data_IF_812263598948
#
_entry.id   IF_812263598948
#
_cell.length_a   1.000
_cell.length_b   1.000
_cell.length_c   1.000
_cell.angle_alpha   90.00
_cell.angle_beta   90.00
_cell.angle_gamma   90.00
#
_symmetry.space_group_name_H-M   'P 1'
#
loop_
_entity.id
_entity.type
_entity.pdbx_description
1 polymer ?
#
# COMPACT_ATOMS: atom_id res chain seq x y z
N UNK A 1 -10.11 -9.67 -5.47
CA UNK A 1 -9.62 -9.90 -4.08
C UNK A 1 -8.47 -10.37 -4.47
N UNK A 2 -8.10 -11.53 -5.12
CA UNK A 2 -6.88 -12.37 -5.13
C UNK A 2 -6.28 -11.77 -6.21
N UNK A 3 -6.63 -11.12 -7.61
CA UNK A 3 -5.95 -9.88 -7.93
C UNK A 3 -5.62 -8.70 -7.64
N UNK A 4 -6.30 -8.29 -7.22
CA UNK A 4 -5.79 -6.74 -6.43
C UNK A 4 -4.64 -6.95 -5.07
N UNK A 5 -4.89 -8.00 -4.87
CA UNK A 5 -3.02 -8.56 -4.17
C UNK A 5 -1.98 -8.47 -4.86
N UNK A 6 -2.23 -9.21 -5.73
CA UNK A 6 -1.40 -9.51 -6.44
C UNK A 6 -0.68 -8.22 -7.27
N UNK A 7 -1.84 -6.78 -7.85
CA UNK A 7 -1.61 -6.08 -8.00
C UNK A 7 -0.66 -4.87 -7.36
N UNK A 8 -1.75 -4.89 -6.23
CA UNK A 8 -0.56 -4.03 -4.99
C UNK A 8 0.65 -4.57 -4.64
N UNK A 9 0.93 -5.77 -4.53
CA UNK A 9 2.33 -6.17 -4.14
C UNK A 9 3.44 -5.96 -5.53
N UNK A 10 2.97 -5.94 -6.67
CA UNK A 10 3.62 -5.64 -8.10
C UNK A 10 3.75 -4.03 -7.67
N UNK A 11 3.13 -3.28 -7.82
CA UNK A 11 2.91 -1.46 -7.71
C UNK A 11 3.84 -1.15 -5.88
N UNK A 12 4.01 -2.01 -5.07
CA UNK A 12 4.60 -1.72 -4.31
C UNK A 12 6.22 -1.89 -4.90
N UNK A 13 6.51 -3.30 -5.02
CA UNK A 13 7.55 -4.02 -5.75
C UNK A 13 8.38 -2.92 -6.96
N UNK A 14 7.55 -1.92 -7.75
CA UNK A 14 7.62 -0.96 -8.70
C UNK A 14 7.72 0.29 -7.88
N UNK A 15 7.56 0.73 -6.99
CA UNK A 15 7.21 1.42 -5.83
C UNK A 15 5.99 2.61 -6.69
N UNK A 16 5.47 2.31 -7.69
CA UNK A 16 4.39 2.92 -8.68
C UNK A 16 3.18 3.67 -7.55
N UNK A 17 3.60 4.38 -7.21
CA UNK A 17 2.97 5.22 -6.14
C UNK A 17 1.20 5.99 -6.58
N UNK A 18 1.40 5.88 -7.91
CA UNK A 18 0.17 6.30 -8.60
C UNK A 18 -0.96 5.01 -9.09
N UNK A 19 -0.20 3.92 -9.19
CA UNK A 19 -1.19 2.45 -9.32
C UNK A 19 -1.67 2.19 -7.92
N UNK A 20 -0.32 2.48 -7.35
CA UNK A 20 -0.65 2.28 -5.88
C UNK A 20 -2.49 2.97 -5.22
N UNK A 21 -1.65 4.43 -5.60
CA UNK A 21 -3.31 5.14 -5.16
C UNK A 21 -4.64 4.49 -5.41
N UNK A 22 -4.76 4.47 -6.95
CA UNK A 22 -5.60 3.82 -8.17
C UNK A 22 -5.99 2.26 -7.71
N UNK A 23 -5.24 1.70 -6.84
CA UNK A 23 -5.91 0.07 -6.07
C UNK A 23 -6.30 0.56 -5.06
N UNK A 24 -6.54 1.56 -4.15
CA UNK A 24 -6.58 2.05 -2.80
C UNK A 24 -8.17 2.43 -3.20
N UNK A 25 -8.52 3.28 -4.24
CA UNK A 25 -9.73 3.55 -4.54
C UNK A 25 -10.58 2.66 -4.89
N UNK A 26 -10.04 1.62 -5.63
CA UNK A 26 -11.19 0.09 -6.11
C UNK A 26 -10.99 -0.87 -4.52
N UNK A 27 -10.49 -0.39 -3.91
CA UNK A 27 -10.57 -1.35 -2.65
C UNK A 27 -11.80 -1.64 -2.04
N UNK A 28 -12.56 -2.45 -2.26
CA UNK A 28 -14.04 -2.42 -2.04
C UNK A 28 -13.79 -3.64 -1.07
N UNK A 29 -13.82 -3.95 0.38
CA UNK A 29 -13.75 -4.87 1.31
C UNK A 29 -14.99 -5.03 1.79
N UNK A 30 -15.83 -4.50 1.69
CA UNK A 30 -17.45 -4.60 2.15
C UNK A 30 -18.14 -5.67 1.18
N UNK A 31 -17.67 -5.37 -0.42
CA UNK A 31 -17.86 -6.52 -1.47
C UNK A 31 -17.55 -7.39 -1.33
N UNK A 32 -15.79 -7.67 -0.70
CA UNK A 32 -15.23 -8.93 -0.61
C UNK A 32 -16.16 -9.83 0.30
N UNK A 33 -16.25 -9.61 1.63
CA UNK A 33 -16.72 -10.14 2.35
C UNK A 33 -18.13 -10.32 2.54
N UNK A 34 -19.17 -9.60 1.25
CA UNK A 34 -20.38 -10.09 0.87
C UNK A 34 -20.31 -11.44 -0.14
N UNK A 35 -19.37 -11.04 -0.68
CA UNK A 35 -19.46 -12.11 -2.01
C UNK A 35 -18.92 -13.70 -1.48
N UNK A 36 -17.62 -13.35 0.11
CA UNK A 36 -17.62 -15.00 0.79
C UNK A 36 -18.60 -15.23 1.32
N UNK A 37 -19.77 -14.25 2.20
CA UNK A 37 -21.02 -14.76 3.06
C UNK A 37 -21.80 -15.65 1.67
N UNK A 38 -21.45 -15.26 0.43
CA UNK A 38 -22.91 -16.04 -0.89
C UNK A 38 -22.26 -17.00 -0.86
N UNK A 39 -21.53 -17.79 -0.90
CA UNK A 39 -20.27 -18.45 -1.65
C UNK A 39 -20.52 -19.54 -0.03
N UNK A 40 -20.51 -19.32 1.03
CA UNK A 40 -20.69 -20.11 2.33
C UNK A 40 -20.96 -19.15 3.49
N UNK A 41 -21.74 -19.05 4.50
CA UNK A 41 -22.24 -18.31 5.30
C UNK A 41 -22.13 -18.71 6.41
N UNK A 42 -21.36 -20.13 6.11
CA UNK A 42 -20.69 -20.67 7.91
C UNK A 42 -19.56 -19.54 8.54
N UNK A 43 -19.87 -19.38 9.59
CA UNK A 43 -18.86 -18.16 10.36
C UNK A 43 -17.93 -18.34 10.36
N UNK A 44 -17.24 -20.06 10.68
CA UNK A 44 -16.08 -20.51 10.67
C UNK A 44 -14.97 -20.19 9.36
N UNK A 45 -15.73 -20.66 8.01
CA UNK A 45 -15.61 -20.17 6.93
C UNK A 45 -15.23 -18.79 6.49
N UNK A 46 -15.80 -18.15 7.02
CA UNK A 46 -16.02 -16.52 6.74
C UNK A 46 -14.90 -15.79 7.91
N UNK A 47 -14.50 -16.38 8.76
CA UNK A 47 -13.34 -15.86 9.79
C UNK A 47 -12.58 -16.43 9.35
N UNK A 48 -12.33 -17.64 9.06
CA UNK A 48 -10.67 -17.77 8.14
C UNK A 48 -9.97 -17.33 6.91
N UNK A 49 -11.34 -17.37 6.41
CA UNK A 49 -11.14 -16.67 4.73
C UNK A 49 -10.98 -15.07 4.63
N UNK A 50 -11.73 -14.61 5.54
CA UNK A 50 -11.30 -12.81 5.75
C UNK A 50 -10.43 -12.70 6.80
N UNK A 51 -9.97 -13.08 7.16
CA UNK A 51 -9.46 -12.89 8.66
C UNK A 51 -7.67 -12.83 7.71
N UNK A 52 -7.66 -13.84 7.23
CA UNK A 52 -6.54 -14.38 6.11
C UNK A 52 -6.20 -12.91 5.39
N UNK A 53 -6.80 -12.68 4.43
CA UNK A 53 -7.45 -11.65 3.51
C UNK A 53 -6.93 -10.43 3.97
N UNK A 54 -7.40 -10.27 5.45
CA UNK A 54 -7.70 -8.35 6.27
C UNK A 54 -6.10 -8.28 6.71
N UNK A 55 -5.60 -9.52 7.35
CA UNK A 55 -3.91 -9.69 7.57
C UNK A 55 -3.48 -9.02 6.66
N UNK A 56 -3.57 -9.87 5.09
CA UNK A 56 -2.55 -9.13 4.20
C UNK A 56 -2.62 -8.11 3.78
N UNK A 57 -3.77 -7.53 3.75
CA UNK A 57 -4.13 -6.10 3.18
C UNK A 57 -3.75 -5.08 3.90
N UNK A 58 -4.08 -5.41 5.42
CA UNK A 58 -3.16 -4.62 6.76
C UNK A 58 -1.49 -4.29 6.37
N UNK A 59 -0.84 -5.78 6.23
CA UNK A 59 0.27 -5.87 6.13
C UNK A 59 1.02 -4.64 4.53
N UNK A 60 0.18 -5.17 3.50
CA UNK A 60 0.76 -4.38 2.21
C UNK A 60 0.68 -2.61 2.71
N UNK A 61 -0.72 -2.42 3.21
CA UNK A 61 -0.69 -0.74 3.61
C UNK A 61 0.35 -0.38 4.56
N UNK A 62 0.24 -1.62 5.57
CA UNK A 62 1.86 -0.71 6.05
C UNK A 62 3.32 -0.11 5.22
N UNK A 63 3.42 -1.27 4.47
CA UNK A 63 4.77 -1.57 3.16
C UNK A 63 4.55 -0.17 2.72
N UNK A 64 3.42 -0.09 2.17
CA UNK A 64 2.86 1.24 1.53
C UNK A 64 3.39 2.79 2.63
N UNK A 65 2.96 2.73 3.58
CA UNK A 65 3.33 3.81 4.48
C UNK A 65 4.61 3.76 4.81
N UNK A 66 5.58 2.85 4.72
CA UNK A 66 7.00 2.97 5.04
C UNK A 66 7.85 3.09 3.75
N UNK A 67 7.34 2.84 2.79
CA UNK A 67 7.54 3.30 1.08
C UNK A 67 7.68 4.80 1.52
N UNK A 68 6.92 5.76 1.12
CA UNK A 68 6.37 6.51 0.85
C UNK A 68 7.07 7.72 2.08
N UNK A 69 6.97 7.39 3.25
CA UNK A 69 8.25 8.06 4.51
C UNK A 69 9.20 7.38 3.74
N UNK A 70 10.04 6.56 3.78
CA UNK A 70 11.35 6.76 2.96
C UNK A 70 11.74 7.34 2.00
N UNK A 71 11.07 7.42 1.15
CA UNK A 71 11.08 8.17 0.06
C UNK A 71 10.77 9.84 0.31
N UNK A 72 10.19 10.36 0.81
CA UNK A 72 10.09 11.44 1.29
C UNK A 72 11.50 12.05 2.30
N UNK A 73 12.03 11.30 2.98
CA UNK A 73 13.24 11.79 3.81
C UNK A 73 14.32 11.63 2.95
N UNK A 74 14.44 10.37 2.00
CA UNK A 74 15.58 10.66 0.96
C UNK A 74 15.59 12.39 -0.13
N UNK A 75 14.26 12.35 -0.48
CA UNK A 75 13.92 13.97 -1.05
C UNK A 75 14.73 15.02 -0.10
N UNK A 76 14.01 14.92 0.80
CA UNK A 76 14.43 15.95 1.97
C UNK A 76 16.12 16.21 2.47
N UNK A 77 16.41 14.95 2.43
CA UNK A 77 18.09 15.27 2.41
C UNK A 77 18.76 15.40 1.22
N UNK A 78 18.33 15.00 -0.01
CA UNK A 78 18.78 15.92 -1.31
C UNK A 78 18.84 17.53 -1.39
N UNK A 79 16.83 17.57 -0.85
CA UNK A 79 17.34 19.59 -0.89
C UNK A 79 17.87 19.89 -0.23
N UNK A 80 18.60 19.64 1.01
CA UNK A 80 19.30 19.98 2.29
C UNK A 80 20.94 19.99 1.55
N UNK A 81 20.98 18.81 1.04
CA UNK A 81 22.23 18.78 0.12
C UNK A 81 22.54 20.22 -0.70
N UNK A 82 21.17 20.38 -1.47
CA UNK A 82 21.43 21.24 -2.60
C UNK A 82 21.43 22.61 -2.28
N UNK A 83 20.45 22.90 -0.94
CA UNK A 83 20.73 24.12 0.10
C UNK A 83 22.42 24.55 0.28
N UNK A 84 22.77 23.31 0.92
CA UNK A 84 24.42 23.24 1.43
C UNK A 84 24.88 23.75 0.44
N UNK A 85 25.24 23.63 -0.70
CA UNK A 85 25.89 23.54 -1.70
C UNK A 85 25.72 24.90 -2.26
N UNK A 86 24.27 25.56 -2.88
CA UNK A 86 23.83 27.03 -2.84
C UNK A 86 24.41 27.94 -1.55
N UNK A 87 24.45 27.65 -0.15
CA UNK A 87 25.42 28.46 0.39
C UNK A 87 26.50 28.90 0.24
N UNK A 88 27.37 27.18 -0.02
CA UNK A 88 28.85 27.52 -0.61
C UNK A 88 29.15 28.30 -1.70
N UNK A 89 28.47 28.19 -2.52
CA UNK A 89 28.60 29.13 -3.83
C UNK A 89 28.26 30.54 -3.25
N UNK A 90 27.83 31.12 -2.88
CA UNK A 90 26.97 32.61 -2.43
C UNK A 90 27.98 33.16 -1.56
N UNK A 91 28.51 32.26 -0.69
CA UNK A 91 29.79 32.50 0.01
C UNK A 91 30.86 32.83 -0.43
#
# INVERSE_FOLDING_TARGET
MKQWLSDFKLALIQEDVNKLENLLDELDMKAFIKNLAKESPSEDFLKENANDVFYQVQALLQEAVILIEQKKKTKAVEIQKFQKALTYFKS
#
